data_IF_448011694451
#
_entry.id   IF_448011694451
#
_cell.length_a   1.000
_cell.length_b   1.000
_cell.length_c   1.000
_cell.angle_alpha   90.00
_cell.angle_beta   90.00
_cell.angle_gamma   90.00
#
_symmetry.space_group_name_H-M   'P 1'
#
loop_
_entity.id
_entity.type
_entity.pdbx_description
1 polymer ?
#
# COMPACT_ATOMS: atom_id res chain seq x y z
N UNK A 1 7.98 -5.01 10.49
CA UNK A 1 6.49 -4.21 9.99
C UNK A 1 5.95 -4.91 8.83
N UNK A 2 6.90 -5.22 7.86
CA UNK A 2 6.65 -5.90 6.45
C UNK A 2 5.08 -6.85 6.71
N UNK A 3 6.06 -8.03 7.54
CA UNK A 3 5.16 -9.23 8.10
C UNK A 3 3.43 -8.96 8.73
N UNK A 4 3.12 -7.56 9.62
CA UNK A 4 1.61 -7.46 9.31
C UNK A 4 1.54 -6.97 8.03
N UNK A 5 2.18 -6.08 7.04
CA UNK A 5 1.51 -5.69 5.83
C UNK A 5 0.96 -6.75 4.85
N UNK A 6 2.26 -7.33 4.48
CA UNK A 6 2.07 -8.87 4.37
C UNK A 6 0.58 -9.66 4.52
N UNK A 7 0.32 -9.62 6.14
CA UNK A 7 -0.93 -10.27 6.52
C UNK A 7 -2.08 -9.16 5.88
N UNK A 8 -2.19 -7.88 6.09
CA UNK A 8 -3.03 -7.19 6.01
C UNK A 8 -3.43 -7.63 4.31
N UNK A 9 -2.48 -7.27 3.28
CA UNK A 9 -2.85 -7.32 2.02
C UNK A 9 -3.19 -9.16 1.74
N UNK A 10 -2.94 -10.27 2.10
CA UNK A 10 -3.40 -11.68 2.04
C UNK A 10 -4.79 -11.50 2.59
N UNK A 11 -5.24 -11.14 3.78
CA UNK A 11 -6.29 -10.71 3.97
C UNK A 11 -7.30 -10.12 2.99
N UNK A 12 -6.95 -9.11 2.52
CA UNK A 12 -7.97 -8.17 1.84
C UNK A 12 -8.07 -8.95 0.29
N UNK A 13 -7.11 -9.92 0.12
CA UNK A 13 -6.42 -11.10 -0.76
C UNK A 13 -7.62 -12.08 -0.76
N UNK A 14 -8.36 -12.46 0.40
CA UNK A 14 -9.19 -13.47 0.68
C UNK A 14 -10.21 -13.72 -0.53
N UNK A 15 -11.13 -12.16 -0.24
CA UNK A 15 -12.44 -12.69 -1.66
C UNK A 15 -12.08 -11.52 -2.70
N UNK A 16 -10.48 -11.33 -3.31
CA UNK A 16 -10.46 -10.24 -4.61
C UNK A 16 -9.31 -11.17 -4.86
N UNK A 17 -9.02 -11.31 -6.16
CA UNK A 17 -8.15 -11.73 -7.08
C UNK A 17 -6.80 -10.45 -6.88
N UNK A 18 -6.95 -9.37 -6.61
CA UNK A 18 -6.23 -7.86 -6.59
C UNK A 18 -6.87 -6.87 -5.87
N UNK A 19 -5.97 -6.26 -5.37
CA UNK A 19 -6.36 -4.82 -4.85
C UNK A 19 -5.63 -3.63 -4.74
N UNK A 20 -5.16 -2.70 -5.10
CA UNK A 20 -4.72 -1.71 -5.03
C UNK A 20 -4.34 -0.52 -3.66
N UNK A 21 -3.13 -0.28 -3.72
CA UNK A 21 -2.93 0.18 -2.29
C UNK A 21 -3.70 1.42 -1.90
N UNK A 22 -4.18 2.13 -2.82
CA UNK A 22 -5.78 3.38 -3.06
C UNK A 22 -6.37 2.51 -1.90
N UNK A 23 -6.78 1.74 -2.48
CA UNK A 23 -8.22 0.98 -2.11
C UNK A 23 -7.69 0.18 -0.36
N UNK A 24 -6.52 -0.88 -0.36
CA UNK A 24 -5.91 -1.43 0.73
C UNK A 24 -6.04 -0.23 1.90
N UNK A 25 -5.32 1.12 1.85
CA UNK A 25 -5.59 1.79 2.81
C UNK A 25 -6.86 2.65 3.46
N UNK A 26 -7.89 1.96 2.72
CA UNK A 26 -9.24 2.37 3.05
C UNK A 26 -9.92 1.47 4.03
N UNK A 27 -8.95 0.15 4.00
CA UNK A 27 -9.09 -0.94 4.98
C UNK A 27 -8.60 -0.51 6.09
N UNK A 28 -6.85 -0.92 5.56
CA UNK A 28 -6.10 -0.78 6.64
C UNK A 28 -5.25 0.83 6.47
N UNK A 29 -5.75 1.60 7.09
CA UNK A 29 -5.22 3.33 7.18
C UNK A 29 -3.42 3.23 7.45
N UNK A 30 -2.69 3.99 6.66
CA UNK A 30 -1.39 4.25 7.51
C UNK A 30 -1.15 4.89 8.41
N UNK A 31 0.18 3.90 9.32
CA UNK A 31 0.30 4.26 10.67
C UNK A 31 1.32 4.84 10.84
N UNK A 32 2.53 4.26 10.50
CA UNK A 32 3.54 4.55 10.60
C UNK A 32 4.11 5.36 9.29
N UNK A 33 3.48 6.10 8.68
CA UNK A 33 4.48 7.50 8.29
C UNK A 33 4.82 6.85 6.81
N UNK A 34 5.73 7.34 6.12
CA UNK A 34 6.21 7.32 4.97
C UNK A 34 7.01 5.28 4.92
N UNK A 35 7.57 5.23 5.93
CA UNK A 35 8.69 3.49 6.47
C UNK A 35 7.36 3.11 5.93
N UNK A 36 5.91 2.81 6.18
CA UNK A 36 5.09 2.13 5.74
C UNK A 36 4.98 1.76 4.56
N UNK A 37 4.99 3.40 3.48
CA UNK A 37 5.04 3.31 2.28
C UNK A 37 5.88 2.90 1.54
N UNK A 38 7.45 3.00 1.78
CA UNK A 38 8.26 2.36 1.82
C UNK A 38 8.22 0.88 1.47
N UNK A 39 7.86 0.01 2.49
CA UNK A 39 7.55 -1.40 3.13
C UNK A 39 7.05 -1.94 1.87
N UNK A 40 5.40 -1.43 1.15
CA UNK A 40 4.51 -1.22 0.22
C UNK A 40 5.18 -1.30 -0.60
N UNK A 41 5.73 -0.41 -1.00
CA UNK A 41 6.84 -0.56 -2.35
C UNK A 41 7.67 -1.50 -2.28
N UNK A 42 8.76 -1.93 -1.52
CA UNK A 42 9.34 -3.22 -1.46
C UNK A 42 8.47 -4.54 -1.41
N UNK A 43 7.59 -4.63 -0.69
CA UNK A 43 6.59 -5.88 -1.17
C UNK A 43 6.28 -5.76 -2.80
N UNK A 44 5.80 -4.57 -3.47
CA UNK A 44 4.96 -4.43 -4.88
C UNK A 44 6.33 -4.99 -5.55
N UNK A 45 7.47 -4.52 -5.69
CA UNK A 45 8.83 -5.06 -6.62
C UNK A 45 8.87 -6.80 -6.81
N UNK A 46 7.96 -7.48 -5.77
CA UNK A 46 8.10 -8.62 -5.92
C UNK A 46 6.47 -8.92 -6.83
N UNK A 47 7.04 -9.85 -7.73
CA UNK A 47 6.84 -11.03 -8.30
C UNK A 47 5.47 -11.94 -7.46
N UNK A 48 3.49 -11.77 -7.43
CA UNK A 48 3.22 -11.19 -8.64
C UNK A 48 2.44 -9.67 -8.49
N UNK A 49 3.11 -8.72 -8.09
CA UNK A 49 2.91 -7.27 -7.67
C UNK A 49 3.12 -6.77 -8.81
N UNK A 50 2.49 -5.17 -9.16
CA UNK A 50 2.79 -4.40 -9.89
C UNK A 50 2.90 -3.42 -9.31
N UNK A 51 3.87 -2.76 -9.99
CA UNK A 51 3.63 -0.74 -10.49
C UNK A 51 3.10 -0.41 -11.51
N UNK A 52 2.24 0.59 -12.10
CA UNK A 52 1.82 1.32 -12.70
C UNK A 52 2.59 2.70 -12.55
N UNK A 53 3.61 2.84 -13.54
CA UNK A 53 3.89 4.51 -13.57
C UNK A 53 3.45 5.53 -14.24
N UNK A 54 2.21 4.43 -15.29
CA UNK A 54 1.34 5.59 -16.14
C UNK A 54 0.37 6.19 -15.14
N UNK A 55 -0.07 5.66 -14.43
CA UNK A 55 -1.56 5.67 -13.47
C UNK A 55 -0.75 6.61 -12.00
N UNK A 56 -1.46 7.68 -11.38
CA UNK A 56 -1.00 8.19 -10.35
C UNK A 56 -2.30 7.86 -9.42
N UNK A 57 -2.00 7.45 -7.98
CA UNK A 57 -2.75 7.15 -7.22
C UNK A 57 -2.59 8.46 -5.98
N UNK A 58 -3.30 9.03 -5.41
CA UNK A 58 -3.28 9.65 -4.07
C UNK A 58 -3.63 8.84 -2.76
N UNK A 59 -2.37 9.20 -2.17
CA UNK A 59 -2.62 8.22 -0.35
C UNK A 59 -2.59 9.44 0.37
N UNK A 60 -3.23 9.65 1.61
CA UNK A 60 -3.17 9.92 2.90
C UNK A 60 -1.91 9.58 3.84
N UNK A 61 -0.95 9.89 4.41
CA UNK A 61 -0.47 9.47 5.31
C UNK A 61 0.20 10.49 6.42
N UNK A 62 0.05 9.94 7.82
CA UNK A 62 -0.03 10.79 8.62
C UNK A 62 2.15 10.94 8.44
N UNK A 63 2.00 12.53 9.42
CA UNK A 63 3.00 13.27 9.07
C UNK A 63 3.37 13.42 10.91
N UNK A 64 3.98 12.49 11.29
CA UNK A 64 4.19 12.43 12.46
C UNK A 64 5.48 13.43 13.09
N UNK A 65 5.47 14.68 12.48
CA UNK A 65 6.73 15.52 12.73
C UNK A 65 5.81 16.71 12.95
N UNK A 66 4.41 17.00 12.26
CA UNK A 66 3.45 17.80 12.34
C UNK A 66 2.35 17.69 13.19
N UNK A 67 1.67 16.46 13.50
CA UNK A 67 1.10 15.76 13.56
C UNK A 67 -0.12 16.12 13.20
N UNK A 68 0.13 16.20 11.73
CA UNK A 68 -1.16 16.36 10.89
C UNK A 68 -0.92 14.86 9.69
N UNK A 69 -1.94 15.37 8.40
CA UNK A 69 -2.24 14.32 7.42
C UNK A 69 -0.98 15.28 6.31
N UNK A 70 -0.67 14.39 5.27
CA UNK A 70 0.44 14.65 4.35
C UNK A 70 -0.71 13.58 3.07
N UNK A 71 -0.69 14.56 1.53
CA UNK A 71 -0.96 13.65 0.75
C UNK A 71 -0.14 13.52 0.01
N UNK A 72 0.13 12.55 -0.65
CA UNK A 72 1.06 11.78 -1.23
C UNK A 72 0.89 11.29 -2.71
N UNK A 73 1.34 11.85 -3.32
CA UNK A 73 0.75 11.21 -5.00
C UNK A 73 2.33 10.22 -5.56
N UNK A 74 1.79 8.98 -5.64
CA UNK A 74 2.97 7.67 -6.10
C UNK A 74 1.74 7.21 -7.35
N UNK A 75 3.16 6.26 -7.98
CA UNK A 75 2.25 5.05 -8.52
C UNK A 75 1.44 4.54 -8.34
N UNK A 76 0.38 4.31 -9.14
CA UNK A 76 -0.41 3.15 -8.48
C UNK A 76 0.04 1.68 -8.35
N UNK A 77 -0.09 0.91 -7.09
CA UNK A 77 0.28 -0.37 -6.83
C UNK A 77 -0.44 -1.13 -6.82
N UNK A 78 -0.31 -2.60 -7.33
CA UNK A 78 -1.51 -3.47 -7.62
C UNK A 78 -0.88 -4.75 -7.06
N UNK A 79 -1.09 -4.95 -5.46
CA UNK A 79 -1.20 -6.36 -5.02
C UNK A 79 -1.74 -7.42 -5.93
N UNK A 80 -1.37 -8.57 -5.78
CA UNK A 80 -2.16 -9.43 -6.12
C UNK A 80 -2.37 -11.13 -5.63
N UNK A 81 -2.99 -11.48 -5.64
CA UNK A 81 -2.60 -12.99 -4.76
C UNK A 81 -2.13 -13.89 -5.72
N UNK A 82 -1.47 -14.83 -4.26
CA UNK A 82 -0.37 -15.21 -4.87
C UNK A 82 -1.49 -16.78 -5.41
N UNK A 83 -1.28 -17.46 -6.13
CA UNK A 83 -2.18 -18.47 -6.71
C UNK A 83 -0.90 -20.14 -6.28
#
# INVERSE_FOLDING_TARGET
>A
MQQKLLAQIATALKSRVEISLSELIEIYPIECGMEEVVEYLEIAHQPPHTIDDDVKDSIEVANILQDSQMKNTMPRIVFRRQT
#
